data_IF_453142021869
#
_entry.id   IF_453142021869
#
_cell.length_a   1.000
_cell.length_b   1.000
_cell.length_c   1.000
_cell.angle_alpha   90.00
_cell.angle_beta   90.00
_cell.angle_gamma   90.00
#
_symmetry.space_group_name_H-M   'P 1'
#
loop_
_entity.id
_entity.type
_entity.pdbx_description
1 polymer ?
#
# COMPACT_ATOMS: atom_id res chain seq x y z
N UNK A 1 -18.53 -57.35 -10.78
CA UNK A 1 -19.57 -56.18 -11.02
C UNK A 1 -19.53 -55.67 -9.81
N UNK A 2 -19.08 -56.14 -8.26
CA UNK A 2 -18.82 -55.40 -7.17
C UNK A 2 -17.45 -54.45 -7.16
N UNK A 3 -16.46 -55.05 -7.90
CA UNK A 3 -14.62 -54.57 -8.00
C UNK A 3 -15.51 -53.50 -9.05
N UNK A 4 -16.10 -53.22 -10.16
CA UNK A 4 -16.11 -52.45 -11.02
C UNK A 4 -17.17 -51.04 -10.29
N UNK A 5 -18.04 -51.19 -9.77
CA UNK A 5 -18.62 -50.81 -8.97
C UNK A 5 -17.60 -49.92 -7.86
N UNK A 6 -16.70 -50.07 -7.54
CA UNK A 6 -15.95 -49.86 -6.38
C UNK A 6 -15.07 -48.99 -7.02
N UNK A 7 -14.16 -49.17 -8.25
CA UNK A 7 -13.30 -48.39 -9.02
C UNK A 7 -14.32 -46.87 -9.21
N UNK A 8 -15.74 -47.00 -9.94
CA UNK A 8 -16.28 -45.99 -10.29
C UNK A 8 -16.65 -45.28 -8.91
N UNK A 9 -16.95 -45.86 -7.61
CA UNK A 9 -17.01 -45.18 -7.02
C UNK A 9 -15.72 -43.94 -6.62
N UNK A 10 -15.06 -44.70 -6.40
CA UNK A 10 -13.55 -43.92 -5.88
C UNK A 10 -12.82 -42.86 -6.83
N UNK A 11 -13.36 -43.44 -8.26
CA UNK A 11 -12.97 -41.92 -9.70
C UNK A 11 -13.86 -41.19 -9.51
N UNK A 12 -14.94 -41.17 -9.02
CA UNK A 12 -16.00 -40.49 -8.89
C UNK A 12 -16.15 -39.22 -7.88
N UNK A 13 -15.56 -39.57 -6.74
CA UNK A 13 -15.40 -38.73 -5.42
C UNK A 13 -13.93 -38.40 -5.43
N UNK A 14 -13.34 -39.28 -6.49
CA UNK A 14 -11.72 -38.12 -6.71
C UNK A 14 -11.54 -37.08 -7.97
N UNK A 15 -12.97 -37.03 -8.94
CA UNK A 15 -13.05 -35.84 -9.75
C UNK A 15 -13.83 -35.03 -9.20
N UNK A 16 -14.57 -35.43 -8.04
CA UNK A 16 -15.48 -34.13 -7.25
C UNK A 16 -14.55 -33.79 -6.29
N UNK A 17 -13.61 -34.09 -6.00
CA UNK A 17 -12.76 -33.11 -5.05
C UNK A 17 -11.75 -32.50 -5.69
N UNK A 18 -11.01 -32.80 -7.15
CA UNK A 18 -10.47 -32.14 -8.17
C UNK A 18 -11.74 -30.92 -8.85
N UNK A 19 -12.33 -31.10 -8.74
CA UNK A 19 -13.46 -30.24 -9.29
C UNK A 19 -13.59 -28.60 -8.28
N UNK A 20 -13.96 -29.30 -7.06
CA UNK A 20 -13.67 -28.74 -5.83
C UNK A 20 -12.57 -28.04 -5.37
N UNK A 21 -11.27 -28.25 -5.45
CA UNK A 21 -10.12 -27.53 -5.55
C UNK A 21 -10.18 -26.80 -6.65
N UNK A 22 -10.45 -27.02 -7.93
CA UNK A 22 -10.16 -25.89 -8.79
C UNK A 22 -11.35 -25.01 -8.71
N UNK A 23 -12.34 -24.99 -8.30
CA UNK A 23 -13.37 -23.83 -8.24
C UNK A 23 -12.40 -22.75 -7.02
N UNK A 24 -11.89 -22.91 -6.27
CA UNK A 24 -11.45 -22.48 -5.04
C UNK A 24 -10.63 -21.26 -5.79
N UNK A 25 -10.07 -21.97 -7.33
CA UNK A 25 -8.87 -21.17 -7.54
C UNK A 25 -9.79 -19.66 -8.85
N UNK A 26 -10.75 -19.40 -8.37
CA UNK A 26 -11.34 -18.73 -9.20
C UNK A 26 -11.63 -17.10 -8.11
N UNK A 27 -10.82 -16.69 -8.37
CA UNK A 27 -10.77 -15.21 -7.60
C UNK A 27 -11.18 -14.40 -9.03
N UNK A 28 -12.49 -14.82 -9.38
CA UNK A 28 -12.81 -13.34 -10.72
C UNK A 28 -13.44 -12.23 -9.15
N UNK A 29 -12.14 -11.04 -9.31
CA UNK A 29 -12.18 -10.01 -9.10
C UNK A 29 -13.08 -9.26 -10.14
N UNK A 30 -14.39 -8.55 -9.06
CA UNK A 30 -15.48 -7.71 -9.98
C UNK A 30 -14.99 -6.20 -10.53
N UNK A 31 -14.13 -6.38 -11.76
CA UNK A 31 -13.51 -5.06 -12.52
C UNK A 31 -14.89 -4.38 -12.83
N UNK A 32 -15.04 -3.00 -11.59
CA UNK A 32 -15.25 -1.93 -11.85
C UNK A 32 -14.66 -0.91 -12.71
N UNK A 33 -15.71 0.01 -13.30
CA UNK A 33 -14.60 1.12 -13.80
C UNK A 33 -14.34 2.08 -12.74
N UNK A 34 -12.85 2.94 -12.42
CA UNK A 34 -12.62 3.24 -11.15
C UNK A 34 -11.75 2.61 -9.73
N UNK A 35 -12.25 1.18 -10.04
CA UNK A 35 -11.54 0.55 -8.71
C UNK A 35 -10.05 0.17 -9.89
N UNK A 36 -8.88 0.54 -8.71
CA UNK A 36 -7.57 0.61 -9.70
C UNK A 36 -6.76 -0.73 -8.40
N UNK A 37 -6.19 -2.02 -8.35
CA UNK A 37 -5.44 -2.28 -7.60
C UNK A 37 -4.87 -1.53 -6.86
N UNK A 38 -4.62 -1.11 -5.86
CA UNK A 38 -3.08 -0.31 -4.82
C UNK A 38 -2.04 -1.89 -4.70
N UNK A 39 -1.20 -1.11 -5.50
CA UNK A 39 0.51 -1.73 -5.49
C UNK A 39 0.49 -2.35 -3.78
N UNK A 40 0.75 -4.04 -4.19
CA UNK A 40 0.99 -4.88 -3.12
C UNK A 40 1.04 -5.17 -1.98
N UNK A 41 0.25 -5.91 -2.18
CA UNK A 41 0.06 -7.44 -0.53
C UNK A 41 -0.49 -8.26 -1.50
N UNK A 42 -0.62 -9.53 -0.63
CA UNK A 42 -0.79 -10.93 -0.97
C UNK A 42 -1.79 -11.15 -1.09
N UNK A 43 -2.93 -9.88 -0.89
CA UNK A 43 -4.47 -10.24 -1.17
C UNK A 43 -4.51 -8.70 -1.73
N UNK A 44 -5.32 -8.41 -2.83
CA UNK A 44 -5.46 -7.05 -3.57
C UNK A 44 -6.20 -6.43 -2.85
N UNK A 45 -5.85 -5.19 -2.56
CA UNK A 45 -6.44 -4.00 -1.83
C UNK A 45 -7.29 -3.42 -2.84
N UNK A 46 -8.46 -2.94 -3.24
CA UNK A 46 -8.93 -1.91 -4.20
C UNK A 46 -9.68 -0.62 -3.35
N UNK A 47 -9.24 0.12 -3.89
CA UNK A 47 -9.59 1.71 -3.53
C UNK A 47 -10.70 2.30 -4.63
N UNK A 48 -11.41 3.31 -4.55
CA UNK A 48 -11.88 4.35 -5.28
C UNK A 48 -11.09 5.29 -5.26
N UNK A 49 -10.18 5.43 -6.11
CA UNK A 49 -9.65 6.93 -6.84
C UNK A 49 -10.73 7.60 -7.42
N UNK A 50 -10.88 8.33 -6.38
CA UNK A 50 -11.00 9.68 -6.64
C UNK A 50 -10.44 10.36 -7.14
N UNK A 51 -10.96 11.78 -8.14
CA UNK A 51 -10.47 12.30 -8.89
C UNK A 51 -10.32 13.55 -9.00
N UNK A 52 -9.35 14.11 -8.56
CA UNK A 52 -9.50 15.47 -8.16
C UNK A 52 -9.77 16.80 -8.52
N UNK A 53 -10.74 17.08 -8.74
CA UNK A 53 -11.24 18.67 -9.71
C UNK A 53 -11.47 18.15 -11.07
N UNK A 54 -12.37 19.00 -11.62
CA UNK A 54 -12.32 19.36 -13.29
C UNK A 54 -11.55 20.79 -13.46
N UNK A 55 -10.36 20.44 -13.77
CA UNK A 55 -9.45 21.10 -14.73
C UNK A 55 -9.45 20.60 -16.17
N UNK A 56 -9.96 21.88 -17.12
CA UNK A 56 -9.35 21.58 -18.24
C UNK A 56 -9.11 20.42 -19.13
N UNK A 57 -9.53 19.90 -20.42
CA UNK A 57 -9.54 19.03 -21.11
C UNK A 57 -7.87 18.09 -21.52
N UNK A 58 -7.03 19.72 -20.83
CA UNK A 58 -5.43 18.97 -21.51
C UNK A 58 -5.11 18.97 -19.78
N UNK A 59 -5.16 18.54 -18.54
CA UNK A 59 -4.57 18.59 -17.68
C UNK A 59 -4.53 17.10 -17.19
N UNK A 60 -3.64 16.59 -16.48
CA UNK A 60 -3.99 15.42 -16.05
C UNK A 60 -4.72 15.38 -14.70
N UNK A 61 -5.33 14.28 -14.30
CA UNK A 61 -5.89 13.93 -13.25
C UNK A 61 -5.39 14.06 -12.12
N UNK A 62 -5.20 14.55 -11.20
CA UNK A 62 -4.47 14.19 -9.76
C UNK A 62 -6.00 12.98 -9.21
N UNK A 63 -4.72 11.90 -8.79
CA UNK A 63 -6.06 10.88 -7.99
C UNK A 63 -5.55 10.99 -6.41
N UNK A 64 -6.71 10.62 -5.72
CA UNK A 64 -6.45 10.36 -4.44
C UNK A 64 -7.52 9.27 -3.74
N UNK A 65 -6.80 8.78 -3.21
CA UNK A 65 -7.24 7.44 -2.41
C UNK A 65 -8.29 8.13 -1.68
N UNK A 66 -9.70 7.20 -1.87
CA UNK A 66 -11.24 7.62 -1.20
C UNK A 66 -11.16 6.42 -0.05
N UNK A 67 -11.18 6.91 1.23
CA UNK A 67 -11.52 6.02 2.13
C UNK A 67 -11.33 6.42 3.25
N UNK A 68 -12.43 6.12 4.53
CA UNK A 68 -12.05 6.72 5.91
C UNK A 68 -11.20 5.88 6.73
N UNK A 69 -10.81 4.63 5.47
CA UNK A 69 -10.20 3.57 6.26
C UNK A 69 -8.62 3.70 6.05
N UNK A 70 -8.36 4.48 4.87
CA UNK A 70 -7.27 4.95 4.22
C UNK A 70 -6.58 6.46 4.89
N UNK A 71 -7.84 7.32 5.53
CA UNK A 71 -7.31 8.27 6.09
C UNK A 71 -6.68 8.19 7.70
N UNK A 72 -5.66 8.76 7.71
CA UNK A 72 -5.26 8.96 9.12
C UNK A 72 -6.33 9.65 10.26
N UNK A 73 -6.59 9.59 11.18
CA UNK A 73 -7.44 9.46 12.37
C UNK A 73 -7.31 10.76 13.12
N UNK A 74 -5.94 11.58 12.82
CA UNK A 74 -5.83 13.09 13.18
C UNK A 74 -5.03 13.62 11.60
N UNK A 75 -5.06 14.76 12.08
CA UNK A 75 -3.39 15.69 11.12
C UNK A 75 -2.57 15.40 11.82
N UNK A 76 -2.31 15.33 13.23
CA UNK A 76 -0.65 14.58 13.64
C UNK A 76 -0.50 13.31 13.62
N UNK A 77 0.01 13.39 12.10
CA UNK A 77 0.81 11.75 11.96
C UNK A 77 2.23 11.62 12.74
N UNK A 78 2.14 10.26 13.29
CA UNK A 78 3.38 9.59 14.14
C UNK A 78 4.59 9.26 13.06
N UNK A 79 5.75 10.08 13.47
CA UNK A 79 6.65 9.19 12.63
C UNK A 79 8.17 9.21 13.00
N UNK A 80 9.05 8.26 12.89
CA UNK A 80 10.38 7.73 12.93
C UNK A 80 11.39 8.15 12.00
N UNK A 81 12.52 7.92 12.06
CA UNK A 81 13.51 7.91 11.27
C UNK A 81 14.14 6.70 11.82
N UNK A 82 15.01 5.62 10.80
CA UNK A 82 14.85 4.57 11.40
C UNK A 82 16.52 4.66 10.41
N UNK A 83 17.68 4.63 11.33
CA UNK A 83 19.19 4.66 10.62
C UNK A 83 19.33 6.50 10.05
N UNK A 84 20.29 6.25 8.68
CA UNK A 84 21.05 7.24 8.13
C UNK A 84 21.60 8.28 8.99
N UNK A 85 22.77 8.71 8.59
CA UNK A 85 23.48 9.82 8.96
C UNK A 85 22.60 11.06 9.21
N UNK A 86 23.62 12.18 9.86
CA UNK A 86 22.59 13.57 10.46
C UNK A 86 22.43 14.12 9.41
N UNK A 87 22.97 14.02 8.14
CA UNK A 87 22.58 14.65 6.61
C UNK A 87 21.31 14.12 5.86
N UNK A 88 20.90 12.88 6.27
CA UNK A 88 19.64 11.89 5.83
C UNK A 88 18.59 12.47 7.10
N UNK A 89 18.52 12.81 8.09
CA UNK A 89 18.10 12.88 9.18
C UNK A 89 17.22 14.36 8.90
N UNK A 90 18.33 14.90 8.64
CA UNK A 90 17.62 16.75 8.07
C UNK A 90 17.15 17.01 7.09
N UNK A 91 17.23 15.79 5.73
CA UNK A 91 16.61 16.06 4.71
C UNK A 91 15.15 15.32 4.56
N UNK A 92 15.00 14.19 5.60
CA UNK A 92 13.29 14.31 6.18
C UNK A 92 12.84 15.12 6.84
N UNK A 93 13.54 15.74 7.83
CA UNK A 93 12.98 16.62 8.89
C UNK A 93 12.44 18.04 7.42
N UNK A 94 13.54 18.48 6.57
CA UNK A 94 13.27 19.40 5.79
C UNK A 94 12.01 19.18 4.99
N UNK A 95 11.78 18.06 4.26
CA UNK A 95 10.73 17.36 3.79
C UNK A 95 9.55 17.05 4.12
N UNK A 96 9.36 16.98 5.40
CA UNK A 96 8.03 16.74 6.31
C UNK A 96 7.85 18.34 6.46
N UNK A 97 8.91 19.11 6.67
CA UNK A 97 8.45 20.83 7.18
C UNK A 97 7.57 21.57 5.68
N UNK A 98 7.97 20.83 4.52
CA UNK A 98 7.44 21.17 3.68
C UNK A 98 6.01 20.94 3.26
N UNK A 99 5.91 19.90 4.04
CA UNK A 99 4.13 19.43 4.06
C UNK A 99 3.44 20.26 4.99
N UNK A 100 4.04 20.67 6.13
CA UNK A 100 3.52 20.99 7.45
C UNK A 100 3.01 23.04 6.69
N UNK A 101 4.35 23.37 6.18
CA UNK A 101 3.94 24.35 5.40
C UNK A 101 2.47 24.97 4.39
N UNK A 102 2.31 23.90 3.84
CA UNK A 102 0.83 23.87 2.79
C UNK A 102 0.00 23.35 2.73
N UNK A 103 0.39 22.39 4.27
CA UNK A 103 -0.99 21.53 4.71
C UNK A 103 -1.68 21.76 6.14
N UNK A 104 -2.43 21.19 6.38
CA UNK A 104 -2.95 21.42 7.81
C UNK A 104 -2.05 20.05 8.93
N UNK A 105 -1.42 19.09 7.99
CA UNK A 105 -0.63 18.06 8.53
C UNK A 105 0.17 18.52 9.28
N UNK A 106 0.57 17.40 10.47
CA UNK A 106 1.75 17.81 11.78
C UNK A 106 2.10 16.81 11.71
N UNK A 107 3.60 16.76 11.82
CA UNK A 107 4.44 15.54 11.93
C UNK A 107 5.48 15.69 13.54
N UNK A 108 5.14 14.35 14.13
CA UNK A 108 5.38 14.31 15.27
C UNK A 108 6.28 13.26 14.95
N UNK A 109 7.65 13.07 15.78
CA UNK A 109 8.54 11.99 16.05
C UNK A 109 8.41 11.43 17.13
N UNK A 110 7.44 10.04 16.94
CA UNK A 110 7.10 9.20 18.32
C UNK A 110 7.73 7.86 18.63
N UNK A 111 8.33 7.42 19.02
CA UNK A 111 8.60 5.74 19.00
C UNK A 111 7.58 5.05 19.88
N UNK A 112 6.62 5.60 20.14
CA UNK A 112 5.49 4.66 21.14
C UNK A 112 4.38 4.84 20.35
N UNK A 113 4.23 5.04 19.10
CA UNK A 113 3.08 5.07 18.03
C UNK A 113 2.66 3.61 18.06
N UNK A 114 1.16 3.41 17.79
CA UNK A 114 0.66 2.01 17.41
C UNK A 114 1.10 2.50 16.12
N UNK A 115 0.20 3.32 14.93
CA UNK A 115 0.41 3.45 13.61
C UNK A 115 1.45 4.88 13.03
N UNK A 116 2.64 4.80 12.78
CA UNK A 116 3.46 5.86 12.41
C UNK A 116 3.64 5.27 10.51
N UNK A 117 4.37 6.13 10.86
CA UNK A 117 5.71 6.30 9.09
C UNK A 117 6.65 6.29 10.13
N UNK A 118 7.40 5.32 9.22
CA UNK A 118 9.05 4.92 9.52
C UNK A 118 10.15 5.31 7.92
N UNK A 119 10.49 6.19 8.05
CA UNK A 119 11.61 6.53 7.21
C UNK A 119 12.85 5.88 7.51
N UNK A 120 13.00 4.55 6.32
CA UNK A 120 14.39 3.73 6.27
C UNK A 120 15.14 4.37 5.20
N UNK A 121 16.57 4.70 5.50
CA UNK A 121 17.40 4.64 4.76
C UNK A 121 18.07 2.99 4.22
N UNK A 122 17.65 3.46 2.92
CA UNK A 122 18.31 1.80 1.93
C UNK A 122 19.37 2.26 0.99
N UNK A 123 20.46 1.28 0.95
CA UNK A 123 21.19 1.31 -0.20
C UNK A 123 20.53 0.94 -2.04
N UNK A 124 20.50 1.92 -2.62
CA UNK A 124 20.21 1.77 -4.47
C UNK A 124 19.81 3.06 -4.70
N UNK A 125 18.65 3.45 -5.64
CA UNK A 125 18.24 3.94 -6.64
C UNK A 125 16.36 4.00 -6.23
N UNK A 126 15.93 2.70 -5.79
CA UNK A 126 14.35 2.79 -5.62
C UNK A 126 14.11 3.44 -4.26
N UNK A 127 13.11 4.30 -4.85
CA UNK A 127 12.47 5.01 -3.59
C UNK A 127 11.14 4.26 -3.86
N UNK A 128 10.27 4.18 -2.42
CA UNK A 128 8.93 3.43 -2.62
C UNK A 128 8.53 3.66 -1.39
N UNK A 129 7.35 3.45 -1.01
CA UNK A 129 6.44 2.83 -0.35
C UNK A 129 5.26 1.79 -0.52
N UNK A 130 5.30 0.61 0.32
CA UNK A 130 3.88 -0.26 -0.31
C UNK A 130 2.72 0.33 0.19
N UNK A 131 2.57 1.08 0.78
CA UNK A 131 1.03 1.76 1.20
C UNK A 131 1.05 2.95 0.72
N UNK A 132 -0.15 3.29 0.54
CA UNK A 132 -0.86 4.63 0.27
C UNK A 132 -1.95 5.12 1.30
N UNK A 133 -1.55 6.05 1.69
CA UNK A 133 -2.74 6.60 2.80
C UNK A 133 -1.86 6.07 4.29
N UNK A 134 -2.89 5.38 5.72
CA UNK A 134 -2.57 4.93 6.65
C UNK A 134 -3.04 3.19 6.75
N UNK A 135 -2.26 2.45 6.59
CA UNK A 135 -2.23 1.11 6.78
C UNK A 135 -2.42 -0.04 7.93
N UNK A 136 -1.80 1.35 8.77
CA UNK A 136 -2.16 0.68 10.61
C UNK A 136 -0.49 0.08 10.75
N UNK A 137 -0.30 -0.16 12.21
CA UNK A 137 0.88 0.01 12.01
C UNK A 137 2.11 0.88 12.09
N UNK A 138 3.60 0.37 11.95
CA UNK A 138 4.27 1.51 11.06
C UNK A 138 4.53 0.45 10.24
N UNK A 139 4.20 1.75 9.00
CA UNK A 139 4.61 1.39 7.26
C UNK A 139 6.10 2.45 7.00
N UNK A 140 6.77 1.59 6.13
CA UNK A 140 7.63 2.33 5.77
C UNK A 140 7.98 2.66 4.79
N UNK A 141 8.81 3.91 4.79
CA UNK A 141 9.53 4.64 3.17
C UNK A 141 10.62 4.26 3.28
N UNK A 142 10.50 3.64 1.98
CA UNK A 142 11.78 3.43 1.72
C UNK A 142 12.61 4.45 1.03
N UNK A 143 13.80 5.22 1.10
CA UNK A 143 14.26 6.11 0.63
C UNK A 143 15.54 5.39 0.02
N UNK A 144 15.73 4.49 -0.77
CA UNK A 144 16.96 4.79 -1.74
C UNK A 144 18.62 5.92 -1.48
N UNK A 145 19.80 5.56 -1.28
CA UNK A 145 21.12 6.26 -1.21
C UNK A 145 21.05 7.62 -2.71
N UNK A 146 20.28 7.25 -3.75
CA UNK A 146 20.30 8.01 -4.47
C UNK A 146 19.48 8.80 -4.80
N UNK A 147 18.07 8.77 -4.32
CA UNK A 147 17.07 9.84 -3.97
C UNK A 147 17.10 10.84 -3.02
N UNK A 148 18.34 9.87 -2.00
CA UNK A 148 18.26 11.13 -1.00
C UNK A 148 19.53 12.25 -1.11
N UNK A 149 18.96 13.43 -2.52
CA UNK A 149 19.29 14.52 -2.83
C UNK A 149 19.44 15.58 -2.03
N UNK A 150 20.40 16.04 -1.44
CA UNK A 150 20.36 17.53 -0.32
C UNK A 150 20.52 18.32 -1.76
N UNK A 151 19.03 19.29 -1.84
CA UNK A 151 19.13 20.46 -2.25
C UNK A 151 19.89 21.36 -1.89
N UNK A 152 21.18 22.44 -2.33
CA UNK A 152 22.36 22.53 -2.19
C UNK A 152 21.23 24.28 -2.44
#
# INVERSE_FOLDING_TARGET
MALLLQILFCVANYIALFECAMLYKNISYPMMPGLEPMSSDKHPHFSVIESVSKTKPHRHRRQVIAGPIYEWQSNDIPYQIWGGDANFQNLIRRGIRMWEESTCLRFRENMQSRDAIRYVLERGDSCFTEYIGRNGGFQDIIIGSECAEVCY
#
